data_IF_988840340054
#
_entry.id   IF_988840340054
#
_cell.length_a   1.000
_cell.length_b   1.000
_cell.length_c   1.000
_cell.angle_alpha   90.00
_cell.angle_beta   90.00
_cell.angle_gamma   90.00
#
_symmetry.space_group_name_H-M   'P 1'
#
loop_
_entity.id
_entity.type
_entity.pdbx_description
1 polymer ?
#
# COMPACT_ATOMS: atom_id res chain seq x y z
N UNK A 1 -3.10 24.44 34.82
CA UNK A 1 -2.53 25.29 33.51
C UNK A 1 -1.53 24.38 32.90
N UNK A 2 -1.04 23.15 33.24
CA UNK A 2 -0.62 22.18 31.84
C UNK A 2 -1.53 21.67 31.41
N UNK A 3 -2.58 21.24 31.33
CA UNK A 3 -3.26 20.42 30.12
C UNK A 3 -3.71 21.19 29.48
N UNK A 4 -3.79 22.70 28.84
CA UNK A 4 -4.54 23.40 28.05
C UNK A 4 -3.38 23.18 26.73
N UNK A 5 -1.86 22.90 27.19
CA UNK A 5 -0.95 23.19 25.64
C UNK A 5 -0.65 21.75 24.83
N UNK A 6 -0.76 20.65 25.66
CA UNK A 6 -1.36 19.04 25.64
C UNK A 6 -2.07 18.80 24.59
N UNK A 7 -2.72 20.02 24.11
CA UNK A 7 -4.38 19.57 23.56
C UNK A 7 -3.56 20.17 21.90
N UNK A 8 -3.45 21.28 21.91
CA UNK A 8 -2.86 21.94 20.65
C UNK A 8 -1.58 21.23 20.11
N UNK A 9 -0.25 20.55 21.34
CA UNK A 9 0.33 19.58 20.40
C UNK A 9 -0.02 18.32 19.64
N UNK A 10 -1.66 18.35 19.91
CA UNK A 10 -2.37 16.85 19.31
C UNK A 10 -2.87 17.54 17.89
N UNK A 11 -3.28 18.93 17.75
CA UNK A 11 -3.24 18.96 17.29
C UNK A 11 -2.69 19.73 15.55
N UNK A 12 -1.76 19.96 16.17
CA UNK A 12 -0.69 20.37 15.62
C UNK A 12 -0.10 19.15 14.57
N UNK A 13 -0.11 17.91 15.38
CA UNK A 13 0.85 16.83 14.91
C UNK A 13 -0.28 16.44 13.58
N UNK A 14 -1.80 16.48 14.05
CA UNK A 14 -2.68 16.10 12.86
C UNK A 14 -3.05 17.13 11.20
N UNK A 15 -2.03 18.43 11.12
CA UNK A 15 -1.63 19.35 10.84
C UNK A 15 -0.49 19.04 9.88
N UNK A 16 0.51 18.57 10.34
CA UNK A 16 1.76 18.15 9.99
C UNK A 16 1.53 16.60 8.93
N UNK A 17 0.64 15.73 8.66
CA UNK A 17 0.36 14.88 7.52
C UNK A 17 0.09 15.48 6.53
N UNK A 18 0.23 16.76 6.31
CA UNK A 18 0.40 17.34 4.66
C UNK A 18 1.59 17.54 4.29
N UNK A 19 2.81 16.72 4.72
CA UNK A 19 4.04 16.95 4.29
C UNK A 19 5.31 15.63 4.16
N UNK A 20 4.50 14.56 4.30
CA UNK A 20 4.79 13.18 4.49
C UNK A 20 4.71 12.77 2.85
N UNK A 21 6.09 12.22 1.76
CA UNK A 21 7.08 11.49 2.62
C UNK A 21 7.95 11.89 1.80
N UNK A 22 8.94 12.33 2.30
CA UNK A 22 10.42 11.50 2.08
C UNK A 22 10.43 10.03 3.09
N UNK A 23 10.38 9.10 2.50
CA UNK A 23 10.13 8.02 3.67
C UNK A 23 11.26 7.65 4.45
N UNK A 24 11.10 8.22 5.87
CA UNK A 24 12.24 8.48 6.57
C UNK A 24 12.11 6.39 7.21
N UNK A 25 11.38 5.99 7.04
CA UNK A 25 10.89 4.59 7.72
C UNK A 25 10.41 4.05 6.41
N UNK A 26 10.21 3.64 5.38
CA UNK A 26 9.97 3.23 4.31
C UNK A 26 10.12 3.38 2.75
N UNK A 27 9.67 2.94 1.88
CA UNK A 27 9.76 3.30 0.19
C UNK A 27 8.44 2.79 -0.35
N UNK A 28 8.41 3.33 -1.44
CA UNK A 28 7.43 3.23 -2.30
C UNK A 28 8.03 2.65 -3.76
N UNK A 29 7.06 1.61 -4.72
CA UNK A 29 6.91 1.46 -5.71
C UNK A 29 5.84 2.05 -6.59
N UNK A 30 5.83 2.62 -7.77
CA UNK A 30 4.54 2.39 -8.51
C UNK A 30 4.58 1.74 -9.79
N UNK A 31 3.08 1.47 -10.07
CA UNK A 31 2.83 0.60 -11.24
C UNK A 31 1.52 1.50 -12.38
N UNK A 32 1.93 1.61 -12.91
CA UNK A 32 0.60 1.78 -14.18
C UNK A 32 -0.32 0.95 -15.36
N UNK A 33 -1.38 0.76 -14.83
CA UNK A 33 -2.18 0.34 -15.76
C UNK A 33 -3.28 1.44 -16.51
N UNK A 34 -3.01 0.61 -17.84
CA UNK A 34 -4.34 1.78 -18.85
C UNK A 34 -5.04 1.08 -19.19
N UNK A 35 -6.24 0.92 -18.99
CA UNK A 35 -7.20 0.64 -19.72
C UNK A 35 -8.03 0.49 -20.63
N UNK A 36 -7.77 -0.06 -22.00
CA UNK A 36 -8.03 -0.28 -23.07
C UNK A 36 -9.73 0.37 -23.44
N UNK A 37 -10.30 0.16 -22.71
CA UNK A 37 -12.07 0.05 -23.00
C UNK A 37 -12.43 1.51 -21.79
N UNK A 38 -11.41 1.72 -20.69
CA UNK A 38 -11.96 2.87 -20.01
C UNK A 38 -11.00 4.04 -20.44
N UNK A 39 -10.16 4.11 -20.62
CA UNK A 39 -8.88 5.14 -21.63
C UNK A 39 -8.80 5.93 -20.54
N UNK A 40 -8.62 5.15 -19.37
CA UNK A 40 -8.26 5.89 -17.95
C UNK A 40 -7.20 5.03 -17.37
N UNK A 41 -5.70 6.03 -16.74
CA UNK A 41 -4.91 5.29 -15.99
C UNK A 41 -5.16 5.19 -15.23
N UNK A 42 -5.17 4.31 -14.30
CA UNK A 42 -4.96 3.80 -13.10
C UNK A 42 -4.14 3.16 -12.58
N UNK A 43 -3.64 4.03 -11.04
CA UNK A 43 -1.70 3.91 -10.83
C UNK A 43 -1.94 3.04 -9.49
N UNK A 44 -0.81 2.28 -9.23
CA UNK A 44 -0.55 1.38 -7.83
C UNK A 44 0.08 2.11 -7.35
N UNK A 45 0.51 2.36 -5.72
CA UNK A 45 1.73 2.30 -4.97
C UNK A 45 1.64 1.29 -4.27
N UNK A 46 3.06 0.59 -4.25
CA UNK A 46 3.03 -0.64 -3.08
C UNK A 46 3.87 0.47 -1.77
N UNK A 47 3.79 0.78 -1.17
CA UNK A 47 4.50 1.18 0.96
C UNK A 47 4.76 0.70 1.29
N UNK A 48 5.84 0.52 1.56
CA UNK A 48 6.40 -0.73 3.05
C UNK A 48 6.45 0.77 4.04
N UNK A 49 5.96 0.27 5.12
CA UNK A 49 6.04 1.19 6.58
C UNK A 49 6.79 0.11 7.53
N UNK A 50 7.86 0.64 7.92
CA UNK A 50 8.82 -0.35 8.84
C UNK A 50 9.03 0.21 10.40
N UNK A 51 7.73 0.99 10.92
CA UNK A 51 7.74 1.50 11.93
C UNK A 51 6.69 0.33 12.93
N UNK A 52 6.45 0.66 14.30
CA UNK A 52 5.83 -0.58 14.44
C UNK A 52 4.28 -0.50 14.79
N UNK A 53 3.18 -1.25 14.13
CA UNK A 53 3.33 -2.18 13.41
C UNK A 53 3.65 -1.67 12.75
N UNK A 54 4.47 -3.06 11.35
CA UNK A 54 5.36 -3.05 10.38
C UNK A 54 4.08 -3.10 9.49
N UNK A 55 3.71 -2.32 8.44
CA UNK A 55 2.43 -2.29 7.68
C UNK A 55 2.54 -2.08 6.06
N UNK A 56 2.14 -3.01 5.34
CA UNK A 56 2.12 -2.79 3.83
C UNK A 56 0.98 -2.21 3.00
N UNK A 57 0.79 -0.97 2.89
CA UNK A 57 0.01 -0.28 1.91
C UNK A 57 -0.23 -0.34 0.39
N UNK A 58 -1.56 -0.33 0.08
CA UNK A 58 -1.39 -0.62 -1.23
C UNK A 58 -2.33 0.46 -1.94
N UNK A 59 -2.14 1.52 -2.55
CA UNK A 59 -3.24 2.50 -2.76
C UNK A 59 -3.23 2.33 -4.39
N UNK A 60 -4.75 2.48 -4.80
CA UNK A 60 -5.26 2.40 -6.12
C UNK A 60 -6.42 3.09 -6.52
N UNK A 61 -6.08 4.25 -7.17
CA UNK A 61 -6.90 5.43 -8.00
C UNK A 61 -8.43 4.65 -8.75
N UNK A 62 -8.36 3.48 -7.97
CA UNK A 62 -9.53 2.77 -8.81
C UNK A 62 -11.28 3.40 -8.96
N UNK A 63 -12.05 3.51 -9.58
CA UNK A 63 -13.18 3.90 -9.71
C UNK A 63 -14.52 3.57 -8.44
N UNK A 64 -14.33 2.02 -8.09
CA UNK A 64 -14.82 1.30 -7.05
C UNK A 64 -14.15 0.74 -6.35
N UNK A 65 -14.59 0.52 -5.04
CA UNK A 65 -13.85 -0.37 -3.95
C UNK A 65 -13.10 -1.64 -4.56
N UNK A 66 -11.61 -1.87 -4.49
CA UNK A 66 -11.62 -3.60 -4.27
C UNK A 66 -12.40 -4.23 -3.49
N UNK A 67 -12.82 -5.25 -4.83
CA UNK A 67 -13.55 -6.60 -4.21
C UNK A 67 -12.30 -7.74 -3.54
N UNK A 68 -11.17 -7.43 -4.26
CA UNK A 68 -10.29 -8.86 -4.46
C UNK A 68 -8.99 -8.59 -4.31
N UNK A 69 -7.84 -8.75 -3.72
CA UNK A 69 -6.21 -8.09 -4.16
C UNK A 69 -5.57 -9.99 -4.33
N UNK A 70 -4.83 -10.00 -5.79
CA UNK A 70 -4.17 -11.53 -5.70
C UNK A 70 -2.66 -11.36 -6.40
N UNK A 71 -1.90 -12.03 -5.85
CA UNK A 71 -0.90 -11.95 -6.51
C UNK A 71 0.01 -13.42 -5.91
N UNK A 72 0.30 -13.69 -7.24
CA UNK A 72 0.57 -15.33 -7.63
C UNK A 72 -0.46 -16.35 -6.74
N UNK A 73 -0.36 -16.72 -5.61
CA UNK A 73 -0.87 -18.18 -5.10
C UNK A 73 -1.76 -17.02 -3.86
N UNK A 74 -1.12 -16.07 -3.16
CA UNK A 74 -1.60 -15.50 -2.07
C UNK A 74 -3.18 -14.66 -2.89
N UNK A 75 -4.09 -15.02 -1.95
CA UNK A 75 -5.52 -13.92 -2.32
C UNK A 75 -6.16 -13.65 -1.34
N UNK A 76 -6.71 -12.48 -0.96
CA UNK A 76 -7.41 -11.83 -0.36
C UNK A 76 -8.74 -11.35 -1.05
N UNK A 77 -9.63 -11.58 -0.04
CA UNK A 77 -10.94 -11.28 -0.18
C UNK A 77 -11.22 -9.94 0.28
N UNK A 78 -11.63 -8.82 0.04
CA UNK A 78 -11.62 -7.33 0.56
C UNK A 78 -13.79 -7.49 0.97
N UNK A 79 -13.74 -7.39 1.80
CA UNK A 79 -15.39 -7.79 2.26
C UNK A 79 -15.74 -6.30 2.11
N UNK A 80 -16.60 -6.28 1.68
CA UNK A 80 -18.06 -4.64 1.56
C UNK A 80 -17.51 -4.30 3.38
N UNK A 81 -16.99 -2.77 3.74
CA UNK A 81 -17.12 -2.58 4.81
C UNK A 81 -15.60 -2.85 5.64
N UNK A 82 -15.00 -3.90 4.45
CA UNK A 82 -13.21 -4.54 5.29
C UNK A 82 -12.61 -3.27 5.87
N UNK A 83 -12.10 -3.20 7.34
CA UNK A 83 -11.58 -1.92 7.90
C UNK A 83 -10.35 -1.70 7.56
N UNK A 84 -9.44 -2.87 6.70
CA UNK A 84 -8.35 -2.84 6.05
C UNK A 84 -8.59 -2.26 4.98
N UNK A 85 -9.66 -1.26 4.14
CA UNK A 85 -9.94 -0.59 2.81
C UNK A 85 -10.85 0.58 3.63
N UNK A 86 -9.31 1.55 2.97
CA UNK A 86 -9.98 3.32 3.50
C UNK A 86 -9.93 3.51 1.98
N UNK A 87 -10.44 4.74 2.00
CA UNK A 87 -10.70 6.01 0.54
C UNK A 87 -10.04 7.08 1.49
N UNK A 88 -8.86 7.31 0.49
CA UNK A 88 -8.08 8.35 0.26
C UNK A 88 -8.34 9.59 -0.89
N UNK A 89 -8.80 10.95 -1.02
CA UNK A 89 -9.43 11.56 -1.73
C UNK A 89 -7.57 12.03 -2.53
N UNK A 90 -6.30 11.92 -2.24
CA UNK A 90 -5.49 11.77 -2.81
C UNK A 90 -5.04 10.26 -3.89
N UNK A 91 -5.04 9.45 -3.21
CA UNK A 91 -4.56 8.04 -4.24
C UNK A 91 -5.90 7.50 -4.52
N UNK A 92 -6.91 7.69 -3.64
CA UNK A 92 -7.99 6.60 -4.10
C UNK A 92 -8.14 5.44 -3.01
N UNK A 93 -8.68 4.27 -3.56
CA UNK A 93 -8.76 3.12 -2.06
C UNK A 93 -7.44 2.54 -2.00
N UNK A 94 -7.45 2.21 -0.48
CA UNK A 94 -5.84 1.96 0.04
C UNK A 94 -6.19 1.08 1.05
N UNK A 95 -5.42 0.10 0.77
CA UNK A 95 -5.79 -1.76 1.33
C UNK A 95 -4.36 -1.73 2.31
N UNK A 96 -4.77 -1.71 3.24
CA UNK A 96 -3.39 -1.66 4.52
C UNK A 96 -3.35 -3.24 5.46
N UNK A 97 -2.17 -3.57 4.87
CA UNK A 97 -2.09 -5.09 5.25
C UNK A 97 -1.04 -5.10 6.44
N UNK A 98 -1.59 -5.33 7.36
CA UNK A 98 -0.93 -5.67 8.91
C UNK A 98 -0.10 -6.99 9.25
N UNK A 99 1.06 -6.92 9.66
CA UNK A 99 1.49 -8.39 9.89
C UNK A 99 1.91 -8.63 10.83
N UNK A 100 1.68 -8.04 12.12
CA UNK A 100 2.65 -8.52 13.32
C UNK A 100 2.98 -9.12 14.10
N UNK A 101 1.59 -10.44 13.80
CA UNK A 101 1.51 -11.75 14.52
C UNK A 101 2.16 -12.77 13.91
N UNK A 102 2.66 -12.75 12.58
CA UNK A 102 2.97 -13.62 12.09
C UNK A 102 4.58 -13.30 11.65
N UNK A 103 5.41 -12.41 12.29
CA UNK A 103 6.56 -11.66 12.27
C UNK A 103 6.83 -11.42 10.45
N UNK A 104 5.68 -10.72 9.99
CA UNK A 104 5.76 -10.38 8.79
C UNK A 104 5.70 -11.33 7.14
N UNK A 105 5.68 -12.58 8.07
CA UNK A 105 5.13 -13.48 7.02
C UNK A 105 4.66 -13.10 5.44
N UNK A 106 3.02 -12.43 5.79
CA UNK A 106 2.08 -12.00 4.37
C UNK A 106 2.94 -10.97 3.58
N UNK A 107 4.06 -9.99 4.57
CA UNK A 107 3.87 -8.80 4.21
C UNK A 107 5.45 -9.40 3.22
N UNK A 108 6.05 -10.28 3.71
CA UNK A 108 7.61 -10.86 3.22
C UNK A 108 7.17 -11.53 2.04
N UNK A 109 6.20 -12.57 2.18
CA UNK A 109 5.80 -13.08 0.41
C UNK A 109 5.29 -12.05 -0.44
N UNK A 110 4.42 -11.19 -0.06
CA UNK A 110 4.20 -10.37 -1.02
C UNK A 110 4.99 -9.27 -1.85
N UNK A 111 6.01 -8.93 -0.42
CA UNK A 111 7.04 -7.75 -1.61
C UNK A 111 8.06 -9.03 -2.38
N UNK A 112 7.91 -10.35 -2.33
CA UNK A 112 9.30 -11.18 -2.69
C UNK A 112 8.15 -11.77 -4.11
N UNK A 113 6.87 -11.80 -4.14
CA UNK A 113 6.32 -12.06 -5.22
C UNK A 113 5.85 -10.81 -6.22
N UNK A 114 6.14 -9.83 -5.82
CA UNK A 114 5.78 -8.48 -6.84
C UNK A 114 6.75 -8.39 -7.44
N UNK A 115 8.00 -8.86 -7.12
CA UNK A 115 9.37 -8.77 -8.01
C UNK A 115 9.03 -9.37 -9.38
N UNK A 116 8.06 -10.81 -9.49
CA UNK A 116 8.29 -11.75 -10.56
C UNK A 116 6.90 -11.84 -10.69
N UNK A 117 5.58 -11.19 -10.35
CA UNK A 117 4.71 -11.46 -10.78
C UNK A 117 3.49 -10.41 -10.93
N UNK A 118 2.68 -10.50 -11.66
CA UNK A 118 1.21 -9.00 -11.47
C UNK A 118 0.69 -9.27 -10.44
N UNK A 119 0.47 -7.33 -9.34
CA UNK A 119 -0.40 -7.55 -8.21
C UNK A 119 -2.08 -7.16 -9.26
N UNK A 120 -2.66 -8.54 -9.15
CA UNK A 120 -3.95 -8.37 -9.31
C UNK A 120 -5.15 -7.74 -8.56
N UNK A 121 -5.63 -6.66 -8.66
CA UNK A 121 -6.63 -6.05 -8.60
C UNK A 121 -7.90 -5.66 -8.80
N UNK A 122 -8.89 -6.25 -7.80
CA UNK A 122 -10.39 -6.52 -8.59
C UNK A 122 -11.16 -6.08 -8.06
N UNK A 123 -11.90 -5.03 -9.06
CA UNK A 123 -13.12 -3.98 -8.40
C UNK A 123 -14.20 -4.90 -9.08
N UNK A 124 -15.37 -4.77 -8.69
CA UNK A 124 -17.07 -4.79 -9.36
C UNK A 124 -17.05 -5.13 -10.94
N UNK A 125 -16.38 -4.37 -11.60
CA UNK A 125 -17.15 -4.00 -12.74
C UNK A 125 -15.55 -4.69 -14.08
N UNK A 126 -14.46 -4.17 -13.51
CA UNK A 126 -13.48 -4.07 -13.72
C UNK A 126 -11.88 -4.78 -12.86
N UNK A 127 -10.90 -5.17 -13.68
CA UNK A 127 -9.79 -5.80 -12.85
C UNK A 127 -8.57 -5.24 -13.62
N UNK A 128 -7.07 -4.84 -12.86
CA UNK A 128 -6.39 -4.63 -13.10
C UNK A 128 -5.00 -5.02 -12.67
N UNK A 129 -4.04 -5.15 -13.60
CA UNK A 129 -3.09 -5.42 -13.73
C UNK A 129 -1.98 -4.92 -13.65
N UNK A 130 -0.67 -5.21 -12.18
CA UNK A 130 -0.05 -3.78 -11.81
C UNK A 130 1.32 -4.76 -12.06
N UNK A 131 2.30 -4.39 -13.27
CA UNK A 131 3.52 -4.84 -13.25
C UNK A 131 4.78 -4.48 -12.77
N UNK A 132 5.81 -4.68 -11.90
CA UNK A 132 6.70 -3.96 -10.97
C UNK A 132 7.92 -4.52 -11.00
N UNK A 133 8.42 -5.07 -12.33
CA UNK A 133 9.27 -6.03 -12.50
C UNK A 133 10.55 -4.80 -12.90
N UNK A 134 10.23 -4.32 -13.58
CA UNK A 134 11.13 -2.87 -13.99
C UNK A 134 11.82 -1.92 -12.74
N UNK A 135 11.21 -2.28 -11.77
CA UNK A 135 11.85 -1.54 -10.02
C UNK A 135 12.32 -2.90 -9.11
N UNK A 136 12.77 -3.86 -10.07
CA UNK A 136 12.95 -4.92 -9.06
C UNK A 136 14.49 -5.14 -8.54
N UNK A 137 15.29 -4.14 -9.55
CA UNK A 137 17.01 -3.70 -8.70
C UNK A 137 16.80 -3.12 -7.41
N UNK A 138 15.81 -1.97 -7.47
CA UNK A 138 15.83 -1.29 -6.78
C UNK A 138 15.43 -1.42 -5.27
N UNK A 139 14.21 -2.34 -5.62
CA UNK A 139 13.51 -2.53 -4.42
C UNK A 139 14.61 -3.74 -3.53
N UNK A 140 15.19 -4.97 -4.44
CA UNK A 140 16.11 -5.81 -4.11
C UNK A 140 17.51 -5.09 -3.07
N UNK A 141 17.76 -3.39 -3.82
CA UNK A 141 18.78 -2.53 -2.80
C UNK A 141 18.43 -2.12 -2.23
N UNK A 142 16.75 -1.83 -1.89
CA UNK A 142 16.69 -0.77 -0.70
C UNK A 142 16.55 -1.52 0.65
N UNK A 143 17.12 -0.68 1.57
CA UNK A 143 17.70 -0.88 3.21
C UNK A 143 16.20 -1.20 3.61
N UNK A 144 15.08 -0.70 3.85
CA UNK A 144 13.96 -1.11 4.17
C UNK A 144 13.14 -2.67 3.92
N UNK A 145 13.71 -2.95 2.71
CA UNK A 145 13.03 -4.62 1.74
C UNK A 145 14.04 -5.22 2.23
N UNK A 146 15.61 -5.21 2.43
CA UNK A 146 16.71 -6.14 3.25
C UNK A 146 16.34 -6.29 4.96
N UNK A 147 15.76 -5.27 5.64
CA UNK A 147 15.72 -5.27 6.99
C UNK A 147 14.78 -6.27 6.98
N UNK A 148 13.43 -6.51 6.10
CA UNK A 148 11.82 -7.01 6.44
C UNK A 148 12.04 -8.79 6.20
N UNK A 149 13.65 -8.35 4.81
CA UNK A 149 13.76 -9.88 4.70
C UNK A 149 14.66 -10.57 5.47
N UNK A 150 15.41 -10.12 6.34
CA UNK A 150 16.10 -10.30 7.49
C UNK A 150 15.37 -11.33 8.47
#
# INVERSE_FOLDING_TARGET
MIKKIILIFILFTISLFGQFFKHENGFLMEATHTSYTKKKETTCDVILYMNAPVRLVIAVNTDTQPTKMRIKDFIQFLEDDDPNVLYDDKHGYVIVIYDSEHNNKYIKYILQQILNNNLEIYCEDTFYYFDFTEYKNDIIKNKFYKKIMQ
#
